data_IF_735012385779
#
_entry.id   IF_735012385779
#
_cell.length_a   1.000
_cell.length_b   1.000
_cell.length_c   1.000
_cell.angle_alpha   90.00
_cell.angle_beta   90.00
_cell.angle_gamma   90.00
#
_symmetry.space_group_name_H-M   'P 1'
#
loop_
_entity.id
_entity.type
_entity.pdbx_description
1 polymer ?
#
# COMPACT_ATOMS: atom_id res chain seq x y z
N UNK A 1 15.68 23.43 -59.07
CA UNK A 1 15.89 23.41 -56.97
C UNK A 1 15.65 21.35 -57.53
N UNK A 2 17.19 20.72 -57.29
CA UNK A 2 17.05 19.11 -57.49
C UNK A 2 17.64 18.54 -56.56
N UNK A 3 16.56 17.71 -55.80
CA UNK A 3 17.12 16.69 -54.97
C UNK A 3 16.94 15.34 -55.81
N UNK A 4 18.28 14.79 -55.95
CA UNK A 4 18.72 13.55 -56.30
C UNK A 4 20.06 13.13 -55.11
N UNK A 5 19.61 11.38 -54.89
CA UNK A 5 20.12 10.56 -54.95
C UNK A 5 21.91 10.55 -54.11
N UNK A 6 21.99 9.77 -53.13
CA UNK A 6 22.58 8.55 -52.92
C UNK A 6 24.35 8.75 -53.14
N UNK A 7 25.46 8.83 -53.02
CA UNK A 7 26.77 7.57 -52.77
C UNK A 7 27.53 7.42 -51.76
N UNK A 8 27.47 6.21 -51.33
CA UNK A 8 29.09 5.22 -50.55
C UNK A 8 29.26 5.73 -49.36
N UNK A 9 29.74 4.93 -48.40
CA UNK A 9 30.27 3.73 -48.08
C UNK A 9 31.72 3.57 -47.70
N UNK A 10 32.04 2.74 -46.17
CA UNK A 10 32.81 2.25 -45.63
C UNK A 10 34.19 3.14 -45.92
N UNK A 11 34.89 2.49 -44.27
CA UNK A 11 36.35 2.19 -44.04
C UNK A 11 37.53 2.25 -44.53
N UNK A 12 38.42 3.42 -44.06
CA UNK A 12 39.91 1.82 -43.90
C UNK A 12 40.72 3.10 -42.77
N UNK A 13 41.75 2.51 -42.05
CA UNK A 13 42.85 2.84 -41.16
C UNK A 13 43.88 3.31 -42.42
N UNK A 14 44.64 4.48 -41.90
CA UNK A 14 45.64 4.02 -41.17
C UNK A 14 46.75 5.21 -40.75
N UNK A 15 46.80 4.64 -39.33
CA UNK A 15 48.68 5.07 -38.57
C UNK A 15 49.21 5.97 -39.17
N UNK A 16 49.92 6.77 -38.39
CA UNK A 16 51.70 7.01 -38.42
C UNK A 16 51.30 8.46 -36.84
N UNK A 17 52.71 8.43 -36.55
CA UNK A 17 53.07 9.56 -35.98
C UNK A 17 53.03 10.67 -34.58
N UNK A 18 53.73 9.90 -33.61
CA UNK A 18 53.70 10.44 -32.29
C UNK A 18 54.61 11.88 -32.36
N UNK A 19 54.03 12.58 -31.84
CA UNK A 19 54.85 13.88 -31.54
C UNK A 19 54.44 14.69 -30.03
N UNK A 20 55.20 14.69 -29.17
CA UNK A 20 54.66 15.07 -28.11
C UNK A 20 55.70 16.02 -27.07
N UNK A 21 54.94 17.28 -27.47
CA UNK A 21 55.43 18.79 -26.79
C UNK A 21 54.46 19.68 -25.99
N UNK A 22 54.68 19.51 -24.45
CA UNK A 22 54.68 20.01 -23.54
C UNK A 22 53.72 21.37 -23.67
N UNK A 23 53.03 21.78 -22.99
CA UNK A 23 52.34 23.44 -22.77
C UNK A 23 51.29 23.03 -21.75
N UNK A 24 51.64 23.63 -20.81
CA UNK A 24 51.49 23.77 -19.21
C UNK A 24 49.94 24.00 -19.20
N UNK A 25 48.98 23.09 -18.50
CA UNK A 25 47.87 23.44 -17.96
C UNK A 25 48.07 23.45 -16.64
N UNK A 26 47.22 24.65 -16.11
CA UNK A 26 47.30 25.03 -14.89
C UNK A 26 46.08 24.52 -14.61
N UNK A 27 45.97 23.43 -13.51
CA UNK A 27 45.57 23.42 -12.48
C UNK A 27 44.61 23.93 -11.66
N UNK A 28 43.53 24.18 -12.21
CA UNK A 28 42.31 24.89 -11.71
C UNK A 28 41.23 23.88 -11.00
N UNK A 29 41.66 23.79 -9.91
CA UNK A 29 41.32 23.41 -8.38
C UNK A 29 39.44 22.88 -8.75
N UNK A 30 39.09 21.69 -8.95
CA UNK A 30 38.20 21.07 -9.40
C UNK A 30 36.80 21.13 -7.90
N UNK A 31 38.06 21.23 -6.80
CA UNK A 31 37.96 20.91 -5.65
C UNK A 31 36.72 21.66 -4.73
N UNK A 32 37.25 22.93 -5.28
CA UNK A 32 35.74 24.08 -4.35
C UNK A 32 34.35 23.87 -4.67
N UNK A 33 34.11 23.45 -6.19
CA UNK A 33 32.80 23.10 -6.46
C UNK A 33 32.05 22.37 -5.72
N UNK A 34 32.92 21.13 -5.91
CA UNK A 34 32.05 20.01 -5.26
C UNK A 34 31.82 20.31 -3.86
N UNK A 35 33.01 20.69 -2.91
CA UNK A 35 32.69 21.00 -1.64
C UNK A 35 31.99 22.36 -1.48
N UNK A 36 31.41 23.52 -2.03
CA UNK A 36 30.23 24.20 -2.47
C UNK A 36 29.10 23.94 -2.61
N UNK A 37 28.68 22.45 -3.41
CA UNK A 37 27.82 21.95 -3.71
C UNK A 37 27.40 20.97 -2.66
N UNK A 38 28.07 20.02 -1.96
CA UNK A 38 27.85 19.22 -0.91
C UNK A 38 27.56 20.12 0.63
N UNK A 39 28.22 21.49 0.52
CA UNK A 39 27.89 22.09 1.69
C UNK A 39 27.00 22.46 1.65
N UNK A 40 26.00 23.62 0.30
CA UNK A 40 24.97 23.83 0.17
C UNK A 40 24.09 22.54 0.09
N UNK A 41 24.17 21.34 0.03
CA UNK A 41 23.77 20.14 0.17
C UNK A 41 23.29 19.66 1.68
N UNK A 42 24.21 19.74 2.52
CA UNK A 42 24.34 19.97 3.71
C UNK A 42 23.40 21.04 4.82
N UNK A 43 23.42 22.14 4.27
CA UNK A 43 23.03 23.28 4.54
C UNK A 43 21.29 23.21 4.17
N UNK A 44 20.87 22.61 2.99
CA UNK A 44 19.64 22.24 3.00
C UNK A 44 19.06 21.17 3.43
N UNK A 45 19.96 19.92 4.26
CA UNK A 45 19.89 18.76 5.13
C UNK A 45 18.98 19.60 6.43
N UNK A 46 19.79 20.49 6.81
CA UNK A 46 18.95 21.03 8.24
C UNK A 46 18.26 22.31 8.62
N UNK A 47 17.71 22.84 7.34
CA UNK A 47 16.44 23.57 7.64
C UNK A 47 15.68 22.94 7.80
N UNK A 48 14.66 22.62 9.44
CA UNK A 48 13.33 22.20 9.24
C UNK A 48 12.79 22.93 8.28
N UNK A 49 11.91 22.55 7.42
CA UNK A 49 11.06 22.98 6.29
C UNK A 49 9.80 23.15 7.40
N UNK A 50 9.47 24.18 8.11
CA UNK A 50 8.97 24.87 9.11
C UNK A 50 7.24 24.50 8.12
N UNK A 51 6.90 24.60 7.03
CA UNK A 51 5.77 24.42 6.15
C UNK A 51 5.54 22.65 6.25
N UNK A 52 6.42 22.14 5.95
CA UNK A 52 6.20 20.43 5.52
C UNK A 52 6.05 19.85 7.57
N UNK A 53 7.16 20.50 8.29
CA UNK A 53 6.71 19.75 9.45
C UNK A 53 5.43 20.46 10.22
N UNK A 54 4.52 21.51 10.00
CA UNK A 54 3.11 22.07 10.14
C UNK A 54 1.96 21.07 9.53
N UNK A 55 2.34 21.00 8.11
CA UNK A 55 1.55 19.64 7.55
C UNK A 55 1.53 18.30 8.03
N UNK A 56 2.85 17.50 8.21
CA UNK A 56 2.68 16.52 8.92
C UNK A 56 2.13 16.31 10.42
N UNK A 57 2.39 17.84 10.85
CA UNK A 57 1.39 17.44 12.48
C UNK A 57 0.24 17.81 12.02
N UNK A 58 -0.93 18.38 11.15
CA UNK A 58 -2.01 18.55 10.60
C UNK A 58 -2.24 17.24 10.27
N UNK A 59 -1.66 16.61 9.35
CA UNK A 59 -2.15 15.14 9.05
C UNK A 59 -2.39 14.07 10.03
N UNK A 60 -1.72 14.12 11.37
CA UNK A 60 -1.72 13.34 12.72
C UNK A 60 -2.77 13.38 13.35
N UNK A 61 -2.88 14.69 13.52
CA UNK A 61 -3.89 15.70 13.99
C UNK A 61 -5.58 15.53 13.25
N UNK A 62 -5.49 14.92 11.67
CA UNK A 62 -5.98 15.21 10.86
C UNK A 62 -7.21 16.30 10.79
N UNK A 63 -6.46 17.31 10.90
CA UNK A 63 -7.15 18.76 10.58
C UNK A 63 -6.69 19.58 9.23
N UNK A 64 -7.78 20.02 9.03
CA UNK A 64 -7.97 20.92 7.41
C UNK A 64 -7.22 22.10 7.86
N UNK A 65 -6.78 23.10 6.90
CA UNK A 65 -6.11 23.91 7.19
C UNK A 65 -7.32 24.97 7.54
N UNK A 66 -8.30 24.62 7.58
CA UNK A 66 -9.72 26.35 8.42
C UNK A 66 -9.62 25.58 9.52
N UNK A 67 -9.84 24.39 10.21
CA UNK A 67 -9.62 23.89 11.40
C UNK A 67 -8.53 23.92 12.46
N UNK A 68 -7.20 24.15 11.40
CA UNK A 68 -5.95 24.36 12.22
C UNK A 68 -6.09 26.00 12.51
N UNK A 69 -6.39 26.74 11.76
CA UNK A 69 -6.40 28.38 11.53
C UNK A 69 -7.44 28.72 12.70
N UNK A 70 -8.78 28.16 12.52
CA UNK A 70 -9.55 28.30 13.95
C UNK A 70 -9.29 27.91 15.20
N UNK A 71 -8.13 26.78 15.39
CA UNK A 71 -8.24 26.26 16.86
C UNK A 71 -6.97 27.06 17.14
N UNK A 72 -6.31 27.65 16.49
CA UNK A 72 -4.62 28.51 16.77
C UNK A 72 -5.39 30.23 17.01
N UNK A 73 -6.44 30.53 16.47
CA UNK A 73 -6.08 31.39 15.98
C UNK A 73 -5.56 32.95 15.23
N UNK A 74 -5.00 31.86 14.40
CA UNK A 74 -3.87 32.17 13.30
C UNK A 74 -4.89 32.34 11.72
N UNK A 75 -4.67 33.55 11.52
CA UNK A 75 -5.39 33.52 10.10
C UNK A 75 -5.02 32.39 9.07
N UNK A 76 -6.32 31.71 8.59
CA UNK A 76 -5.99 30.71 7.71
C UNK A 76 -5.23 31.28 6.62
N UNK A 77 -4.77 32.47 5.53
CA UNK A 77 -4.34 32.85 4.96
C UNK A 77 -2.58 33.33 5.53
N UNK A 78 -2.52 33.18 6.60
CA UNK A 78 -1.34 33.29 6.90
C UNK A 78 -0.34 31.98 7.54
N UNK A 79 -1.30 30.99 7.79
CA UNK A 79 -1.40 29.36 7.67
C UNK A 79 -0.58 28.95 6.46
N UNK A 80 -1.25 29.48 5.39
CA UNK A 80 -0.72 29.30 4.23
C UNK A 80 0.38 29.51 3.49
N UNK A 81 0.62 30.48 3.72
CA UNK A 81 2.03 31.46 3.70
C UNK A 81 3.01 30.91 4.18
N UNK A 82 2.88 30.40 5.64
CA UNK A 82 4.01 29.67 6.22
C UNK A 82 3.93 28.25 5.38
N UNK A 83 2.95 27.18 5.29
CA UNK A 83 2.80 26.15 4.86
C UNK A 83 3.39 26.17 3.11
N UNK A 84 3.30 27.15 2.47
CA UNK A 84 4.44 27.25 1.25
C UNK A 84 5.49 27.81 1.45
N UNK A 85 6.07 27.89 2.23
CA UNK A 85 7.62 28.89 2.69
C UNK A 85 7.89 29.98 1.84
N UNK A 86 6.61 30.51 1.47
CA UNK A 86 5.94 32.28 1.43
C UNK A 86 6.91 33.38 2.53
N UNK A 87 6.50 32.39 4.06
CA UNK A 87 6.99 33.09 4.77
C UNK A 87 7.94 32.28 5.50
N UNK A 88 9.49 33.57 5.46
CA UNK A 88 10.81 33.08 5.28
C UNK A 88 10.87 33.30 6.71
N UNK A 89 10.34 34.40 7.88
CA UNK A 89 10.20 34.09 9.10
C UNK A 89 9.31 34.30 9.67
N UNK A 90 8.50 33.42 10.23
CA UNK A 90 7.20 33.50 10.86
C UNK A 90 7.24 33.43 12.45
N UNK A 91 6.82 34.35 12.91
CA UNK A 91 6.91 34.96 14.59
C UNK A 91 6.85 33.37 15.19
N UNK A 92 7.95 33.58 16.52
CA UNK A 92 7.61 32.40 17.10
C UNK A 92 6.57 31.83 17.99
N UNK A 93 5.93 33.40 18.24
CA UNK A 93 4.73 33.13 18.83
C UNK A 93 3.48 32.18 18.01
N UNK A 94 3.50 32.45 16.72
CA UNK A 94 2.59 31.89 15.69
C UNK A 94 2.57 30.68 15.13
N UNK A 95 4.24 30.32 15.23
CA UNK A 95 4.60 28.64 15.39
C UNK A 95 4.02 27.97 16.46
N UNK A 96 4.24 28.43 17.66
CA UNK A 96 4.06 28.00 18.86
C UNK A 96 2.26 27.68 18.92
N UNK A 97 1.70 28.74 18.99
CA UNK A 97 0.23 28.64 18.46
C UNK A 97 -0.43 27.89 17.86
N UNK A 98 0.21 27.37 16.09
CA UNK A 98 -0.09 26.40 15.16
C UNK A 98 0.39 24.98 16.11
N UNK A 99 1.54 24.69 16.18
CA UNK A 99 2.22 23.41 16.81
C UNK A 99 1.34 23.11 17.63
N UNK A 100 0.80 23.91 19.16
CA UNK A 100 -0.02 23.34 20.14
C UNK A 100 -1.26 22.99 19.85
N UNK A 101 -1.98 23.65 18.64
CA UNK A 101 -3.60 23.26 18.12
C UNK A 101 -3.32 22.39 17.12
N UNK A 102 -2.27 22.00 16.88
CA UNK A 102 -2.07 20.85 16.06
C UNK A 102 -2.02 19.24 16.96
N UNK A 103 -1.85 19.31 18.21
CA UNK A 103 -1.46 18.69 19.59
C UNK A 103 0.37 18.08 19.34
N UNK A 104 1.11 19.29 19.02
CA UNK A 104 2.38 19.04 19.43
C UNK A 104 3.03 19.73 20.13
N UNK A 105 4.05 19.24 20.74
CA UNK A 105 5.08 20.65 21.35
C UNK A 105 6.16 20.86 20.52
N UNK A 106 6.47 22.00 21.43
CA UNK A 106 7.51 22.63 20.58
C UNK A 106 8.89 22.93 22.15
N UNK A 107 10.02 22.04 21.83
CA UNK A 107 11.20 22.46 22.44
C UNK A 107 12.04 23.28 21.89
N UNK A 108 12.88 24.48 22.92
CA UNK A 108 14.17 24.75 22.70
C UNK A 108 15.51 24.12 23.53
N UNK A 109 16.48 23.36 23.32
CA UNK A 109 17.21 22.87 23.97
C UNK A 109 18.44 22.85 23.10
N UNK A 110 19.59 22.39 23.73
CA UNK A 110 20.56 21.06 23.07
C UNK A 110 20.07 19.94 22.52
N UNK A 111 20.24 19.39 21.36
CA UNK A 111 20.34 18.10 21.14
C UNK A 111 20.43 17.12 22.37
N UNK A 112 19.41 17.15 23.60
CA UNK A 112 19.72 16.27 24.07
C UNK A 112 18.41 14.93 23.69
N UNK A 113 19.06 13.60 22.73
CA UNK A 113 17.75 13.29 22.69
C UNK A 113 17.87 12.96 20.89
N UNK A 114 17.16 11.75 20.53
CA UNK A 114 16.68 11.69 19.33
C UNK A 114 15.59 12.45 18.67
N UNK A 115 15.83 13.69 18.13
CA UNK A 115 14.63 14.07 17.55
C UNK A 115 14.16 13.42 16.30
N UNK A 116 13.33 12.36 16.49
CA UNK A 116 12.71 11.57 15.26
C UNK A 116 11.62 12.98 14.51
N UNK A 117 12.13 12.98 13.13
CA UNK A 117 11.43 13.96 12.43
C UNK A 117 9.83 14.02 12.09
N UNK A 118 9.18 14.84 12.03
CA UNK A 118 7.50 14.03 12.13
C UNK A 118 7.21 13.47 10.79
N UNK A 119 6.49 12.43 10.84
CA UNK A 119 6.29 11.57 9.68
C UNK A 119 5.57 12.18 8.48
N UNK A 120 6.56 11.80 7.08
CA UNK A 120 5.88 13.00 5.80
C UNK A 120 4.74 12.50 5.34
N UNK A 121 4.26 13.99 4.85
CA UNK A 121 2.31 13.36 4.12
C UNK A 121 2.89 12.62 3.13
N UNK A 122 2.50 11.39 3.01
CA UNK A 122 3.32 10.75 1.63
C UNK A 122 2.80 11.31 0.18
N UNK A 123 1.44 11.98 -0.16
CA UNK A 123 1.59 12.78 -1.09
C UNK A 123 1.88 14.63 -0.82
N UNK A 124 3.16 14.75 -0.07
CA UNK A 124 3.20 16.23 -0.08
C UNK A 124 3.83 16.79 -1.26
N UNK A 125 4.37 15.80 -2.12
CA UNK A 125 5.36 16.40 -3.02
C UNK A 125 4.13 16.54 -4.69
N UNK A 126 3.43 15.63 -4.47
CA UNK A 126 1.76 15.35 -5.70
C UNK A 126 1.37 16.79 -5.52
N UNK A 127 0.62 17.20 -7.15
CA UNK A 127 0.01 18.59 -6.95
C UNK A 127 -1.03 18.14 -7.95
N UNK A 128 -2.31 18.95 -8.21
CA UNK A 128 -3.12 19.18 -8.91
C UNK A 128 -2.54 19.59 -10.15
N UNK A 129 -3.69 20.12 -11.40
CA UNK A 129 -3.56 20.47 -12.56
C UNK A 129 -3.24 21.94 -12.67
N UNK A 130 -4.02 22.17 -11.29
CA UNK A 130 -3.37 24.25 -11.08
C UNK A 130 -1.96 24.14 -10.42
N UNK A 131 -1.35 22.97 -10.11
CA UNK A 131 -0.19 23.03 -9.69
C UNK A 131 -0.01 23.18 -8.19
N UNK A 132 -1.10 23.09 -7.23
CA UNK A 132 -1.71 23.18 -5.92
C UNK A 132 -1.03 21.86 -5.17
N UNK A 133 -0.93 21.95 -4.11
CA UNK A 133 -0.52 20.75 -3.25
C UNK A 133 -2.11 20.11 -2.57
N UNK A 134 -2.40 18.74 -3.04
CA UNK A 134 -3.38 17.90 -2.29
C UNK A 134 -3.45 18.53 -0.37
N UNK A 135 -4.48 18.33 -0.26
CA UNK A 135 -5.09 18.75 1.72
C UNK A 135 -3.67 17.44 2.04
N UNK A 136 -3.15 18.47 3.27
CA UNK A 136 -2.63 17.18 4.38
C UNK A 136 -3.10 16.08 5.11
N UNK A 137 -3.86 16.29 5.77
CA UNK A 137 -5.03 15.74 6.26
C UNK A 137 -5.75 14.37 5.66
N UNK A 138 -6.08 14.63 4.60
CA UNK A 138 -6.85 13.67 3.38
C UNK A 138 -5.95 12.50 3.26
N UNK A 139 -6.50 11.21 2.66
CA UNK A 139 -5.74 10.14 2.42
C UNK A 139 -5.89 10.49 0.75
N UNK A 140 -4.50 10.71 -0.19
CA UNK A 140 -4.43 11.12 -1.75
C UNK A 140 -3.98 9.42 -2.46
N UNK A 141 -4.56 9.18 -3.12
CA UNK A 141 -4.07 8.45 -4.10
C UNK A 141 -4.19 8.74 -5.60
N UNK A 142 -2.88 8.24 -6.19
CA UNK A 142 -2.94 7.56 -8.01
C UNK A 142 -4.52 7.73 -8.30
N UNK A 143 -4.64 8.21 -9.50
CA UNK A 143 -6.08 7.98 -10.46
C UNK A 143 -5.17 7.43 -11.57
N UNK A 144 -4.59 6.02 -11.88
CA UNK A 144 -4.79 5.00 -12.93
C UNK A 144 -5.62 4.67 -13.82
N UNK A 145 -6.78 4.27 -13.54
CA UNK A 145 -7.43 3.83 -13.82
C UNK A 145 -9.08 4.99 -13.86
N UNK A 146 -10.59 4.55 -14.38
CA UNK A 146 -11.30 5.64 -13.85
C UNK A 146 -12.02 4.85 -12.43
N UNK A 147 -11.91 3.76 -11.91
CA UNK A 147 -12.30 3.22 -11.26
C UNK A 147 -11.48 3.93 -9.79
N UNK A 148 -10.45 4.30 -9.85
CA UNK A 148 -9.71 4.97 -8.83
C UNK A 148 -10.28 6.19 -8.67
N UNK A 149 -11.26 6.78 -9.44
CA UNK A 149 -11.76 7.94 -9.41
C UNK A 149 -13.09 8.47 -8.67
N UNK A 150 -13.46 8.54 -7.34
CA UNK A 150 -14.61 7.74 -6.78
C UNK A 150 -15.76 9.31 -7.33
N UNK A 151 -15.67 10.51 -7.88
CA UNK A 151 -16.21 11.57 -8.69
C UNK A 151 -16.66 11.11 -10.01
N UNK A 152 -16.17 9.74 -10.73
CA UNK A 152 -17.14 9.90 -11.90
C UNK A 152 -17.68 8.58 -11.71
N UNK A 153 -18.66 7.58 -10.51
CA UNK A 153 -19.46 7.33 -10.56
C UNK A 153 -20.71 7.14 -11.11
N UNK A 154 -21.01 8.71 -11.41
CA UNK A 154 -22.18 9.03 -12.55
C UNK A 154 -22.28 8.45 -13.44
N UNK A 155 -20.62 8.17 -14.32
CA UNK A 155 -20.13 8.40 -15.25
C UNK A 155 -19.88 6.81 -16.23
N UNK A 156 -20.93 6.56 -17.32
CA UNK A 156 -20.49 4.93 -18.06
C UNK A 156 -19.03 5.08 -18.99
N UNK A 157 -18.70 5.97 -18.89
CA UNK A 157 -17.74 6.19 -19.79
C UNK A 157 -16.39 5.71 -19.43
N UNK A 158 -16.21 4.80 -18.21
CA UNK A 158 -15.15 4.03 -17.38
C UNK A 158 -15.21 2.64 -18.74
N UNK A 159 -16.43 2.33 -19.47
CA UNK A 159 -16.16 1.38 -20.17
C UNK A 159 -15.89 1.65 -21.60
N UNK A 160 -15.39 2.74 -21.81
CA UNK A 160 -14.55 3.19 -23.23
C UNK A 160 -12.97 3.03 -23.17
N UNK A 161 -12.24 3.04 -24.48
CA UNK A 161 -11.37 2.66 -24.32
C UNK A 161 -10.61 4.26 -24.11
N UNK A 162 -9.27 4.83 -23.41
CA UNK A 162 -8.87 5.61 -22.45
C UNK A 162 -8.95 6.99 -23.64
N UNK A 163 -8.71 6.42 -25.25
CA UNK A 163 -8.61 7.77 -26.09
C UNK A 163 -10.28 8.58 -25.96
N UNK A 164 -10.97 7.42 -25.67
CA UNK A 164 -12.22 8.57 -25.94
C UNK A 164 -13.21 8.81 -24.04
N UNK A 165 -12.16 9.15 -23.34
CA UNK A 165 -12.55 9.44 -22.46
C UNK A 165 -13.00 11.06 -22.37
N UNK A 166 -14.27 11.80 -22.20
CA UNK A 166 -14.39 12.81 -22.00
C UNK A 166 -13.41 14.05 -21.54
N UNK A 167 -13.00 14.06 -20.55
CA UNK A 167 -12.28 14.45 -19.36
C UNK A 167 -11.35 13.63 -19.26
N UNK A 168 -9.80 14.76 -18.94
CA UNK A 168 -8.66 13.39 -18.70
C UNK A 168 -8.86 12.96 -17.38
N UNK A 169 -8.23 12.33 -17.23
CA UNK A 169 -7.93 11.71 -15.68
C UNK A 169 -7.48 12.49 -14.47
N UNK A 170 -8.10 13.13 -13.58
CA UNK A 170 -6.95 13.84 -12.34
C UNK A 170 -5.67 12.39 -12.22
N UNK A 171 -4.99 13.73 -11.80
CA UNK A 171 -3.05 12.52 -11.44
C UNK A 171 -3.79 11.72 -10.23
N UNK A 172 -4.11 12.71 -8.93
CA UNK A 172 -4.43 11.97 -8.02
C UNK A 172 -6.09 12.57 -7.66
N UNK A 173 -6.36 11.66 -6.64
CA UNK A 173 -7.66 11.38 -5.92
C UNK A 173 -7.76 11.92 -4.08
N UNK A 174 -9.05 11.86 -3.14
CA UNK A 174 -8.81 11.89 -2.02
C UNK A 174 -10.53 11.93 -2.10
N UNK A 175 -10.50 11.39 -0.54
CA UNK A 175 -11.97 10.74 0.29
C UNK A 175 -12.21 11.98 1.03
N UNK A 176 -13.07 12.75 1.04
CA UNK A 176 -13.54 13.74 2.30
C UNK A 176 -14.15 13.32 3.42
N UNK A 177 -15.15 12.20 3.07
CA UNK A 177 -16.28 11.44 3.93
C UNK A 177 -14.91 10.75 5.05
N UNK A 178 -15.04 11.60 6.12
CA UNK A 178 -14.07 10.80 7.75
C UNK A 178 -14.63 9.00 7.63
N UNK A 179 -16.04 8.75 7.88
CA UNK A 179 -16.22 7.87 7.87
C UNK A 179 -15.43 6.49 6.86
N UNK A 180 -15.41 6.93 5.50
CA UNK A 180 -15.02 6.07 4.44
C UNK A 180 -13.32 5.96 4.89
N UNK A 181 -12.47 7.37 4.68
CA UNK A 181 -11.34 7.26 5.46
C UNK A 181 -10.78 6.27 6.45
N UNK A 182 -11.49 6.79 7.96
CA UNK A 182 -11.12 5.45 9.00
C UNK A 182 -11.26 4.40 8.68
N UNK A 183 -12.89 4.25 7.72
CA UNK A 183 -12.91 2.35 7.40
C UNK A 183 -11.48 2.24 6.29
N UNK A 184 -10.79 2.58 5.45
CA UNK A 184 -9.97 2.24 4.87
C UNK A 184 -8.99 2.18 5.39
N UNK A 185 -8.41 2.91 6.38
CA UNK A 185 -6.97 3.15 7.43
C UNK A 185 -7.18 1.61 7.99
N UNK A 186 -7.98 1.63 8.89
CA UNK A 186 -8.30 0.14 9.58
C UNK A 186 -8.28 -0.89 8.74
N UNK A 187 -8.85 -1.39 7.46
CA UNK A 187 -9.10 -2.24 6.44
C UNK A 187 -7.74 -2.46 6.21
N UNK A 188 -6.77 -1.51 6.16
CA UNK A 188 -5.25 -1.14 5.54
C UNK A 188 -4.33 -1.82 6.56
N UNK A 189 -4.89 -1.36 7.62
CA UNK A 189 -3.98 -1.37 9.30
C UNK A 189 -4.34 -3.49 9.25
N UNK A 190 -5.34 -3.78 9.46
CA UNK A 190 -6.05 -5.11 9.04
C UNK A 190 -5.18 -6.01 8.25
N UNK A 191 -5.27 -5.54 7.05
CA UNK A 191 -4.31 -6.32 5.76
C UNK A 191 -2.68 -6.32 6.48
N UNK A 192 -2.28 -5.76 6.79
CA UNK A 192 -0.98 -5.35 6.86
C UNK A 192 -0.36 -6.34 8.29
N UNK A 193 -1.16 -6.09 8.88
CA UNK A 193 -0.76 -6.91 10.63
C UNK A 193 -1.06 -8.34 11.05
N UNK A 194 -2.31 -8.72 10.02
CA UNK A 194 -2.85 -9.88 10.48
C UNK A 194 -1.58 -11.08 10.00
N UNK A 195 -1.62 -11.56 10.98
CA UNK A 195 -0.69 -13.16 10.98
C UNK A 195 -1.75 -14.42 10.28
N UNK A 196 -1.26 -15.10 10.06
CA UNK A 196 -1.59 -17.09 9.85
C UNK A 196 -0.51 -17.77 10.71
N UNK A 197 -1.65 -18.35 11.57
CA UNK A 197 -0.70 -19.66 12.30
C UNK A 197 -1.47 -20.59 12.03
N UNK A 198 -0.21 -21.71 11.49
CA UNK A 198 -0.99 -23.48 12.07
C UNK A 198 -1.04 -23.59 13.16
N UNK A 199 -2.29 -24.37 13.80
CA UNK A 199 -2.26 -24.55 14.70
C UNK A 199 -2.00 -26.37 14.91
N UNK A 200 -1.31 -26.60 15.99
CA UNK A 200 -0.64 -28.06 16.08
C UNK A 200 -1.04 -28.03 18.03
N UNK A 201 -1.12 -29.30 18.26
CA UNK A 201 -1.41 -29.84 19.52
C UNK A 201 -2.07 -31.00 19.55
N UNK A 202 -2.21 -31.40 21.06
CA UNK A 202 -3.33 -32.92 21.37
C UNK A 202 -4.57 -32.29 20.79
N UNK A 203 -5.63 -31.19 20.59
CA UNK A 203 -6.72 -30.88 20.40
C UNK A 203 -6.74 -30.95 18.96
N UNK A 204 -5.89 -31.15 18.39
CA UNK A 204 -5.80 -31.60 16.96
C UNK A 204 -5.71 -33.21 15.96
N UNK A 205 -6.71 -33.25 15.32
CA UNK A 205 -6.53 -34.57 15.28
C UNK A 205 -5.68 -34.92 14.38
N UNK A 206 -4.73 -36.20 14.64
CA UNK A 206 -3.80 -36.15 13.74
C UNK A 206 -3.53 -36.05 12.33
N UNK A 207 -4.88 -36.76 11.65
CA UNK A 207 -5.25 -35.86 10.51
C UNK A 207 -6.11 -34.88 9.89
N UNK A 208 -6.01 -33.96 11.00
CA UNK A 208 -6.63 -32.95 11.33
C UNK A 208 -6.14 -31.53 10.89
N UNK A 209 -6.15 -30.17 9.97
CA UNK A 209 -5.52 -29.11 9.67
C UNK A 209 -6.04 -28.22 10.57
N UNK A 210 -5.51 -27.10 11.09
CA UNK A 210 -6.13 -26.33 11.33
C UNK A 210 -5.49 -25.10 11.21
N UNK A 211 -5.64 -23.71 11.16
CA UNK A 211 -5.11 -22.84 10.24
C UNK A 211 -6.12 -21.10 11.02
N UNK A 212 -5.37 -20.51 11.55
CA UNK A 212 -5.82 -19.35 12.51
C UNK A 212 -5.08 -17.77 11.81
N UNK A 213 -6.18 -17.25 11.45
CA UNK A 213 -5.77 -15.49 11.10
C UNK A 213 -5.83 -14.69 12.30
N UNK A 214 -5.25 -14.20 13.29
CA UNK A 214 -4.83 -13.78 14.24
C UNK A 214 -4.82 -12.09 14.25
N UNK A 215 -4.96 -10.96 14.47
CA UNK A 215 -4.80 -9.65 14.96
C UNK A 215 -3.59 -9.56 15.91
N UNK A 216 -3.21 -8.41 15.85
CA UNK A 216 -1.31 -8.42 17.22
C UNK A 216 -1.93 -8.17 18.66
N UNK A 217 -3.02 -8.06 18.76
CA UNK A 217 -3.78 -8.31 19.79
C UNK A 217 -4.29 -9.57 20.43
N UNK A 218 -4.06 -10.81 19.81
CA UNK A 218 -4.66 -12.10 19.67
C UNK A 218 -5.81 -12.10 19.47
N UNK A 219 -7.10 -11.29 18.42
CA UNK A 219 -8.09 -11.27 18.24
C UNK A 219 -8.64 -12.40 16.92
N UNK A 220 -8.94 -13.56 16.92
CA UNK A 220 -9.35 -14.64 15.91
C UNK A 220 -10.58 -14.08 15.34
N UNK A 221 -9.93 -13.52 13.82
CA UNK A 221 -10.41 -12.84 12.72
C UNK A 221 -10.30 -13.91 11.73
N UNK A 222 -10.24 -14.92 11.44
CA UNK A 222 -10.26 -16.16 10.62
C UNK A 222 -10.39 -17.51 10.71
N UNK A 223 -10.12 -18.79 10.56
CA UNK A 223 -10.33 -19.78 10.47
C UNK A 223 -10.57 -20.62 9.55
N UNK A 224 -9.54 -21.67 8.95
CA UNK A 224 -9.64 -22.67 8.22
C UNK A 224 -9.58 -23.77 8.76
N UNK A 225 -10.42 -24.61 8.73
CA UNK A 225 -10.43 -26.67 8.78
C UNK A 225 -10.05 -27.14 7.52
N UNK A 226 -9.55 -28.15 7.56
CA UNK A 226 -9.31 -29.28 6.82
C UNK A 226 -9.01 -30.47 7.43
N UNK A 227 -9.37 -31.78 6.75
CA UNK A 227 -8.88 -33.08 7.22
C UNK A 227 -8.41 -34.11 5.93
N UNK A 228 -7.16 -34.61 6.55
CA UNK A 228 -6.63 -35.74 5.76
C UNK A 228 -7.74 -36.84 5.46
N UNK A 229 -8.34 -37.10 4.28
CA UNK A 229 -9.22 -38.19 3.89
C UNK A 229 -8.21 -39.51 3.11
N UNK A 230 -8.47 -40.80 3.41
CA UNK A 230 -8.35 -41.74 2.71
C UNK A 230 -8.79 -41.94 1.27
N UNK A 231 -8.26 -41.51 0.34
CA UNK A 231 -9.35 -42.00 -1.24
C UNK A 231 -9.84 -43.53 -0.96
N UNK A 232 -8.79 -44.62 -0.55
CA UNK A 232 -9.16 -45.95 -0.06
C UNK A 232 -10.05 -46.04 -0.06
N UNK A 233 -10.51 -45.74 1.47
CA UNK A 233 -12.07 -45.64 1.96
C UNK A 233 -13.16 -45.27 1.23
N UNK A 234 -12.82 -44.18 0.65
CA UNK A 234 -13.90 -43.68 -0.07
C UNK A 234 -14.41 -43.97 -1.37
N UNK A 235 -13.32 -44.90 -2.61
CA UNK A 235 -13.54 -45.04 -3.35
C UNK A 235 -13.14 -46.28 -4.40
N UNK A 236 -12.56 -47.20 -3.18
CA UNK A 236 -12.17 -48.53 -3.21
C UNK A 236 -11.19 -49.06 -3.70
N UNK A 237 -10.56 -50.07 -4.48
CA UNK A 237 -9.46 -50.50 -4.08
C UNK A 237 -8.44 -49.66 -5.77
N UNK A 238 -7.47 -49.08 -5.70
CA UNK A 238 -6.37 -48.83 -6.62
C UNK A 238 -5.95 -47.54 -6.19
N UNK A 239 -6.61 -46.70 -5.04
CA UNK A 239 -5.80 -45.51 -4.74
C UNK A 239 -5.11 -45.46 -3.13
N UNK A 240 -4.72 -46.75 -2.81
CA UNK A 240 -3.89 -47.34 -1.19
C UNK A 240 -2.99 -45.93 -0.50
N UNK A 241 -2.46 -45.76 -1.92
CA UNK A 241 -1.43 -44.44 -1.17
C UNK A 241 -1.03 -42.99 -1.16
N UNK A 242 -2.85 -42.31 -1.72
CA UNK A 242 -2.87 -41.98 -2.37
C UNK A 242 -3.64 -40.74 -0.68
N UNK A 243 -3.47 -39.26 -0.78
CA UNK A 243 -3.75 -38.70 0.60
C UNK A 243 -4.20 -37.45 -0.28
N UNK A 244 -5.73 -37.20 0.25
CA UNK A 244 -6.55 -36.00 -0.22
C UNK A 244 -6.56 -35.16 0.88
N UNK A 245 -6.66 -33.86 0.91
CA UNK A 245 -7.22 -32.87 1.56
C UNK A 245 -8.74 -32.83 1.20
N UNK A 246 -9.57 -32.60 2.83
CA UNK A 246 -10.97 -31.78 2.50
C UNK A 246 -11.04 -30.45 3.70
N UNK A 247 -11.45 -29.72 2.50
CA UNK A 247 -12.10 -28.30 3.27
C UNK A 247 -13.17 -28.53 4.27
N UNK A 248 -12.96 -28.68 5.22
CA UNK A 248 -14.59 -28.67 6.04
C UNK A 248 -15.23 -27.20 6.35
N UNK A 249 -14.30 -26.18 6.41
CA UNK A 249 -14.50 -24.84 5.96
C UNK A 249 -13.80 -23.68 6.14
N UNK A 250 -13.80 -22.79 5.75
CA UNK A 250 -13.16 -21.27 5.68
C UNK A 250 -14.57 -20.55 6.20
N UNK A 251 -14.04 -19.66 7.89
CA UNK A 251 -14.66 -18.88 8.31
C UNK A 251 -14.10 -17.66 8.26
N UNK A 252 -14.42 -16.38 8.18
CA UNK A 252 -13.64 -15.24 8.18
C UNK A 252 -14.43 -14.13 8.58
N UNK A 253 -15.02 -13.52 10.12
CA UNK A 253 -15.25 -12.48 10.75
C UNK A 253 -15.91 -11.67 9.99
N UNK A 254 -17.01 -11.29 9.79
CA UNK A 254 -17.87 -10.36 8.63
C UNK A 254 -17.43 -9.06 8.48
N UNK A 255 -16.34 -8.27 9.65
CA UNK A 255 -15.90 -7.08 9.42
C UNK A 255 -14.74 -7.30 8.66
N UNK A 256 -13.83 -8.79 8.87
CA UNK A 256 -12.64 -8.53 7.67
C UNK A 256 -13.28 -8.78 6.91
N UNK A 257 -13.91 -9.27 5.97
CA UNK A 257 -14.31 -9.94 4.67
C UNK A 257 -14.06 -9.68 3.86
N UNK A 258 -13.84 -9.78 2.25
CA UNK A 258 -13.02 -9.02 1.85
C UNK A 258 -11.78 -8.62 1.27
N UNK A 259 -11.11 -8.74 3.23
CA UNK A 259 -9.43 -8.17 3.50
C UNK A 259 -8.49 -8.99 2.48
N UNK A 260 -8.70 -10.04 2.45
CA UNK A 260 -7.82 -11.23 1.57
C UNK A 260 -7.33 -12.29 2.53
N UNK A 261 -7.73 -12.48 3.85
CA UNK A 261 -7.64 -13.37 4.71
C UNK A 261 -8.15 -15.14 4.54
N UNK A 262 -9.30 -14.72 3.73
CA UNK A 262 -9.68 -16.03 3.35
C UNK A 262 -8.67 -16.74 2.25
N UNK A 263 -8.35 -16.16 1.19
CA UNK A 263 -7.26 -16.32 0.33
C UNK A 263 -6.06 -16.42 0.84
N UNK A 264 -5.66 -15.91 2.11
CA UNK A 264 -4.17 -16.64 2.13
C UNK A 264 -4.39 -17.37 3.34
N UNK A 265 -5.35 -18.05 4.23
CA UNK A 265 -6.02 -19.24 4.71
C UNK A 265 -5.38 -20.33 3.78
N UNK A 266 -6.68 -20.42 2.39
CA UNK A 266 -6.02 -20.99 1.51
C UNK A 266 -4.78 -21.36 1.04
N UNK A 267 -4.00 -20.29 0.85
CA UNK A 267 -2.61 -20.33 0.31
C UNK A 267 -1.82 -21.01 1.40
N UNK A 268 -1.91 -20.76 2.83
CA UNK A 268 -1.56 -21.45 3.97
C UNK A 268 -1.65 -23.01 3.97
N UNK A 269 -3.26 -23.33 3.32
CA UNK A 269 -3.55 -24.99 3.32
C UNK A 269 -2.45 -25.34 1.89
N UNK A 270 -2.81 -25.03 1.13
CA UNK A 270 -1.56 -25.38 -0.15
C UNK A 270 -0.17 -25.72 -0.01
N UNK A 271 0.34 -24.46 0.97
CA UNK A 271 1.39 -24.66 1.49
C UNK A 271 1.57 -26.41 2.44
N UNK A 272 0.84 -26.62 3.15
CA UNK A 272 0.90 -27.40 3.98
C UNK A 272 0.41 -28.84 3.35
N UNK A 273 0.40 -28.54 2.04
CA UNK A 273 -0.04 -29.53 0.79
C UNK A 273 0.83 -30.38 0.10
N UNK A 274 1.73 -29.01 -0.11
CA UNK A 274 3.51 -29.36 -0.49
C UNK A 274 3.97 -29.66 0.16
N UNK A 275 3.84 -29.78 1.58
CA UNK A 275 4.85 -29.78 2.49
C UNK A 275 4.60 -31.48 2.65
N UNK A 276 3.42 -32.18 2.47
CA UNK A 276 2.82 -33.32 2.75
C UNK A 276 3.08 -34.41 1.06
N UNK A 277 3.41 -33.57 0.26
CA UNK A 277 3.23 -34.26 -1.36
C UNK A 277 1.68 -34.48 -1.29
N UNK A 278 0.90 -33.98 -1.42
CA UNK A 278 -0.33 -34.04 -0.91
C UNK A 278 -1.07 -32.53 -2.67
N UNK A 279 -1.58 -34.00 -3.34
CA UNK A 279 -1.57 -33.34 -4.70
C UNK A 279 -3.19 -32.59 -4.92
N UNK A 280 -4.51 -33.33 -4.10
CA UNK A 280 -5.75 -33.41 -4.54
C UNK A 280 -6.46 -32.29 -2.94
N UNK A 281 -7.27 -31.47 -3.58
CA UNK A 281 -7.86 -30.99 -1.95
C UNK A 281 -9.19 -30.75 -2.76
N UNK A 282 -10.38 -31.13 -1.55
CA UNK A 282 -11.88 -30.98 -1.79
C UNK A 282 -12.38 -30.19 -0.86
N UNK A 283 -13.48 -29.60 -1.82
CA UNK A 283 -14.67 -28.56 -0.55
C UNK A 283 -15.85 -29.08 -1.05
N UNK A 284 -17.10 -28.63 -0.26
CA UNK A 284 -18.51 -28.11 -0.43
C UNK A 284 -18.49 -26.97 0.41
N UNK A 285 -19.05 -26.25 -0.57
CA UNK A 285 -18.88 -24.11 -0.72
C UNK A 285 -20.43 -23.86 -1.11
N UNK A 286 -20.54 -22.72 -0.35
CA UNK A 286 -22.48 -22.14 -0.38
C UNK A 286 -21.48 -20.44 -0.30
N UNK A 287 -22.65 -20.06 -1.79
CA UNK A 287 -22.58 -18.63 -1.52
C UNK A 287 -21.41 -17.89 -1.62
N UNK A 288 -20.95 -17.29 -0.66
CA UNK A 288 -19.33 -16.53 -0.90
C UNK A 288 -18.07 -17.27 -1.41
N UNK A 289 -18.37 -18.26 -0.32
CA UNK A 289 -17.52 -19.54 -0.45
C UNK A 289 -17.48 -20.09 -1.90
N UNK A 290 -18.14 -20.17 -2.98
CA UNK A 290 -17.72 -20.21 -3.92
C UNK A 290 -16.39 -19.58 -4.78
N UNK A 291 -17.21 -18.17 -4.60
CA UNK A 291 -16.28 -17.10 -5.57
C UNK A 291 -14.60 -17.14 -4.43
N UNK A 292 -14.42 -17.29 -3.68
CA UNK A 292 -13.67 -17.20 -3.15
C UNK A 292 -12.85 -18.92 -3.74
N UNK A 293 -13.02 -19.96 -3.13
CA UNK A 293 -12.62 -21.31 -3.63
C UNK A 293 -12.08 -21.24 -5.33
N UNK A 294 -12.76 -20.52 -6.21
CA UNK A 294 -12.77 -20.80 -7.34
C UNK A 294 -11.12 -19.83 -7.51
N UNK A 295 -11.46 -18.43 -7.47
CA UNK A 295 -10.81 -17.12 -7.15
C UNK A 295 -8.86 -17.96 -6.63
N UNK A 296 -9.46 -19.25 -5.68
CA UNK A 296 -8.09 -19.45 -4.97
C UNK A 296 -7.72 -21.09 -6.44
N UNK A 297 -8.44 -21.08 -7.16
CA UNK A 297 -8.19 -22.47 -8.11
C UNK A 297 -8.70 -23.89 -8.44
N UNK A 298 -9.85 -24.03 -7.27
CA UNK A 298 -11.05 -24.76 -7.40
C UNK A 298 -11.70 -24.97 -8.29
N UNK A 299 -11.95 -26.47 -8.93
CA UNK A 299 -12.81 -25.88 -10.37
C UNK A 299 -13.97 -26.77 -9.64
N UNK A 300 -15.25 -26.33 -10.23
CA UNK A 300 -16.71 -27.75 -10.04
C UNK A 300 -16.47 -29.02 -10.20
N UNK A 301 -16.67 -29.63 -9.86
CA UNK A 301 -16.70 -31.04 -9.95
C UNK A 301 -18.12 -31.54 -10.27
N UNK A 302 -19.07 -31.97 -11.16
CA UNK A 302 -19.67 -32.97 -11.36
C UNK A 302 -20.08 -33.30 -9.75
N UNK A 303 -21.10 -33.32 -9.18
CA UNK A 303 -21.20 -33.74 -7.63
C UNK A 303 -23.10 -33.12 -7.56
N UNK A 304 -23.57 -33.96 -6.60
CA UNK A 304 -24.91 -33.52 -5.85
C UNK A 304 -24.86 -33.50 -4.87
N UNK A 305 -24.35 -32.81 -4.06
CA UNK A 305 -24.18 -32.70 -2.89
C UNK A 305 -25.53 -31.72 -2.18
N UNK A 306 -26.15 -32.76 -1.25
CA UNK A 306 -27.27 -32.69 -0.49
C UNK A 306 -27.23 -32.23 1.01
N UNK A 307 -27.67 -30.66 1.36
CA UNK A 307 -27.26 -30.52 2.65
C UNK A 307 -28.88 -30.86 3.78
N UNK A 308 -28.27 -31.51 4.77
CA UNK A 308 -28.94 -31.85 5.95
C UNK A 308 -28.81 -31.18 7.27
N UNK A 309 -30.04 -30.51 7.55
CA UNK A 309 -30.06 -29.99 8.95
C UNK A 309 -31.32 -30.98 10.16
N UNK A 310 -30.12 -31.01 11.05
CA UNK A 310 -30.66 -31.64 12.23
C UNK A 310 -30.50 -30.81 13.50
N UNK A 311 -31.98 -30.00 13.85
CA UNK A 311 -32.27 -29.20 15.15
C UNK A 311 -32.59 -30.07 15.91
N UNK A 312 -32.10 -30.03 17.24
CA UNK A 312 -32.34 -30.29 18.95
C UNK A 312 -33.56 -29.36 19.43
N UNK A 313 -34.34 -29.94 19.92
CA UNK A 313 -35.27 -29.31 20.87
C UNK A 313 -34.24 -28.12 21.80
N UNK A 314 -34.56 -26.80 21.83
CA UNK A 314 -34.00 -26.60 22.91
C UNK A 314 -34.80 -26.97 24.45
N UNK A 315 -33.85 -27.22 25.33
CA UNK A 315 -34.79 -27.61 26.47
C UNK A 315 -34.25 -26.45 27.49
#
# INVERSE_FOLDING_TARGET
>A
MSFHRVIHKVVHRSATGVDNRAAGVEHRSVGESVDAVERRAAEQGTAVELGRTLRALRRRADLSQRELAERSGVPQATLARIESGRTRDPRFRTVERLVRAAGGDLAIGAPAGEVLPAPEVPHDEMRDEAGRRYPAHLDVWEVREPRDWPGAWWADWYKLPPERYPLPLPPATYERNRRYRDNRRRREAVRRTVRLRRVTGADVPHTGWRFVAELPDGELVGELRAHERDPHLRYGQGLAHEREVVLDGILVAYDYRRLGIGRQLVEALVAGMREREIVSAYAIADGPGIDLLLACGFRFEASRPAALRLDRPRR
#
